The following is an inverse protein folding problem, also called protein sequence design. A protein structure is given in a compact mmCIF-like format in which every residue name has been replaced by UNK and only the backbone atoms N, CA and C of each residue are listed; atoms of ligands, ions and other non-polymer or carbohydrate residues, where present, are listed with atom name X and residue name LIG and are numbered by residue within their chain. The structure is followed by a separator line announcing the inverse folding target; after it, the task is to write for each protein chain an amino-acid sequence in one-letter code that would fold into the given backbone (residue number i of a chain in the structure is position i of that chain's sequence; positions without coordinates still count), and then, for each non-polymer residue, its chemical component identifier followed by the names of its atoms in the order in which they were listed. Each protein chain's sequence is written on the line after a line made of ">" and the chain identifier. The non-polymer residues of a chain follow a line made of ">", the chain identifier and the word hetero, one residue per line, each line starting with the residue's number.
data_IF_018819994510
#
_entry.id   IF_018819994510
#
_cell.length_a   1.000
_cell.length_b   1.000
_cell.length_c   1.000
_cell.angle_alpha   90.00
_cell.angle_beta   90.00
_cell.angle_gamma   90.00
#
_symmetry.space_group_name_H-M   'P 1'
#
loop_
_entity.id
_entity.type
_entity.pdbx_description
1 polymer ?
#
# COMPACT_ATOMS: atom_id res chain seq x y z
N UNK A 1 4.91 28.02 -12.74
CA UNK A 1 4.42 26.77 -11.82
C UNK A 1 3.33 27.37 -10.61
N UNK A 2 2.07 27.48 -10.79
CA UNK A 2 0.78 27.63 -9.72
C UNK A 2 1.56 27.00 -8.31
N UNK A 3 1.61 27.61 -7.25
CA UNK A 3 2.33 26.88 -5.89
C UNK A 3 1.26 25.63 -5.35
N UNK A 4 0.04 25.96 -5.73
CA UNK A 4 -1.30 24.79 -6.01
C UNK A 4 -0.71 23.84 -6.49
N UNK A 5 -0.63 23.48 -7.66
CA UNK A 5 0.61 22.42 -8.49
C UNK A 5 1.56 21.85 -8.21
N UNK A 6 2.74 22.68 -7.22
CA UNK A 6 3.84 22.79 -6.62
C UNK A 6 3.51 21.58 -5.59
N UNK A 7 2.54 22.43 -4.57
CA UNK A 7 2.30 21.65 -3.26
C UNK A 7 1.02 19.98 -3.95
N UNK A 8 0.36 19.87 -4.59
CA UNK A 8 -0.12 19.28 -5.08
C UNK A 8 0.90 17.80 -5.80
N UNK A 9 1.78 17.96 -6.72
CA UNK A 9 2.91 17.24 -7.12
C UNK A 9 3.75 16.85 -6.05
N UNK A 10 3.91 17.42 -5.12
CA UNK A 10 4.77 16.83 -4.06
C UNK A 10 4.03 15.81 -2.93
N UNK A 11 2.76 16.40 -2.36
CA UNK A 11 1.76 15.34 -1.48
C UNK A 11 1.50 14.27 -2.07
N UNK A 12 1.10 14.06 -3.48
CA UNK A 12 1.49 12.75 -4.64
C UNK A 12 2.57 11.80 -4.21
N UNK A 13 3.68 12.78 -4.52
CA UNK A 13 5.20 11.93 -4.40
C UNK A 13 4.93 11.47 -3.32
N UNK A 14 5.02 12.06 -1.97
CA UNK A 14 4.88 11.52 -0.79
C UNK A 14 4.17 10.72 -0.65
N UNK A 15 2.64 10.88 -0.55
CA UNK A 15 1.81 9.35 -0.39
C UNK A 15 2.23 8.40 -1.55
N UNK A 16 2.50 8.18 -2.44
CA UNK A 16 3.25 7.23 -3.29
C UNK A 16 4.43 6.29 -2.67
N UNK A 17 5.47 7.09 -2.40
CA UNK A 17 6.50 6.92 -1.43
C UNK A 17 5.53 6.17 -0.05
N UNK A 18 4.97 6.51 0.50
CA UNK A 18 4.47 6.65 1.52
C UNK A 18 4.23 4.57 1.72
N UNK A 19 2.90 4.68 0.65
CA UNK A 19 2.05 3.70 0.36
C UNK A 19 3.24 2.44 -0.33
N UNK A 20 4.20 2.84 -1.24
CA UNK A 20 4.88 2.15 -1.58
C UNK A 20 5.98 1.10 -0.72
N UNK A 21 6.29 1.80 0.56
CA UNK A 21 6.90 1.56 1.91
C UNK A 21 6.24 0.53 2.94
N UNK A 22 5.19 0.85 2.84
CA UNK A 22 4.07 0.19 3.47
C UNK A 22 3.61 -0.99 2.68
N UNK A 23 3.51 -1.46 1.57
CA UNK A 23 3.03 -2.50 0.84
C UNK A 23 4.33 -3.81 0.57
N UNK A 24 5.74 -2.82 1.04
CA UNK A 24 6.88 -4.12 1.03
C UNK A 24 7.09 -4.43 2.90
N UNK A 25 6.47 -3.62 3.28
CA UNK A 25 6.74 -4.22 4.71
C UNK A 25 5.45 -5.53 4.93
N UNK A 26 4.14 -5.01 4.74
CA UNK A 26 3.27 -5.48 4.82
C UNK A 26 2.80 -6.87 3.92
N UNK A 27 3.63 -7.05 2.71
CA UNK A 27 3.67 -8.09 2.20
C UNK A 27 4.85 -9.40 2.52
N UNK A 28 6.14 -8.75 3.21
CA UNK A 28 6.89 -9.40 4.18
C UNK A 28 5.76 -9.96 5.26
N UNK A 29 5.61 -9.20 6.40
CA UNK A 29 4.55 -9.73 7.29
C UNK A 29 3.52 -10.89 6.98
N UNK A 30 2.58 -10.74 5.95
CA UNK A 30 1.43 -11.43 5.23
C UNK A 30 2.44 -12.97 4.74
N UNK A 31 3.34 -12.82 3.80
CA UNK A 31 3.79 -14.01 2.91
C UNK A 31 4.92 -14.52 3.50
N UNK A 32 5.43 -14.07 4.40
CA UNK A 32 6.92 -14.43 4.38
C UNK A 32 7.45 -15.45 4.86
N UNK A 33 6.48 -15.80 5.78
CA UNK A 33 6.60 -17.72 6.27
C UNK A 33 5.71 -18.79 5.29
N UNK A 34 4.77 -18.42 4.22
CA UNK A 34 4.75 -19.24 2.99
C UNK A 34 5.78 -19.23 1.95
N UNK A 35 6.75 -18.18 1.65
CA UNK A 35 7.44 -18.20 0.86
C UNK A 35 8.63 -19.10 1.88
N UNK A 36 8.79 -18.92 2.64
CA UNK A 36 9.97 -19.18 3.68
C UNK A 36 9.64 -20.98 4.25
N UNK A 37 8.13 -21.32 4.16
CA UNK A 37 7.98 -22.60 3.72
C UNK A 37 8.24 -23.16 2.61
N UNK A 38 8.37 -22.55 1.65
CA UNK A 38 8.29 -23.00 0.09
C UNK A 38 7.06 -23.57 -0.19
N UNK A 39 5.96 -22.75 0.50
CA UNK A 39 4.59 -23.74 0.15
C UNK A 39 4.33 -22.28 -1.63
N UNK A 40 4.67 -21.56 -1.18
CA UNK A 40 4.78 -20.06 -2.71
C UNK A 40 6.32 -20.21 -2.98
N UNK A 41 6.26 -19.86 -4.12
CA UNK A 41 7.49 -19.15 -4.91
C UNK A 41 7.19 -17.94 -4.43
N UNK A 42 8.38 -17.28 -4.61
CA UNK A 42 8.95 -15.45 -4.85
C UNK A 42 7.78 -14.92 -5.44
N UNK A 43 7.81 -15.37 -6.69
CA UNK A 43 7.22 -14.56 -8.15
C UNK A 43 6.01 -14.71 -7.47
N UNK A 44 5.24 -15.69 -7.13
CA UNK A 44 3.41 -16.07 -6.93
C UNK A 44 3.52 -14.65 -5.56
N UNK A 45 3.94 -15.44 -4.66
CA UNK A 45 3.96 -14.65 -3.70
C UNK A 45 3.77 -12.91 -3.85
N UNK A 46 4.05 -12.48 -4.81
CA UNK A 46 4.40 -10.86 -5.41
C UNK A 46 3.21 -10.81 -5.94
N UNK A 47 2.92 -11.30 -7.20
CA UNK A 47 1.65 -11.37 -7.97
C UNK A 47 0.71 -11.46 -6.80
N UNK A 48 0.63 -12.50 -6.17
CA UNK A 48 -0.57 -12.74 -5.18
C UNK A 48 -0.91 -11.51 -3.97
N UNK A 49 0.32 -11.07 -3.60
CA UNK A 49 0.42 -9.80 -2.80
C UNK A 49 -0.32 -8.52 -3.97
N UNK A 50 0.14 -8.62 -4.69
CA UNK A 50 -0.47 -7.51 -5.68
C UNK A 50 -1.55 -7.29 -6.15
N UNK A 51 -2.36 -8.13 -6.23
CA UNK A 51 -3.64 -8.46 -6.53
C UNK A 51 -4.60 -8.18 -5.36
N UNK A 52 -4.02 -9.18 -3.99
CA UNK A 52 -5.07 -8.93 -2.85
C UNK A 52 -4.88 -7.49 -2.35
N UNK A 53 -3.85 -7.42 -1.90
CA UNK A 53 -3.84 -5.65 -1.48
C UNK A 53 -4.02 -4.42 -2.31
N UNK A 54 -3.94 -4.24 -3.68
CA UNK A 54 -5.05 -3.67 -4.01
C UNK A 54 -6.55 -4.13 -4.38
N UNK A 55 -7.16 -5.06 -4.20
CA UNK A 55 -8.23 -5.31 -4.00
C UNK A 55 -8.91 -5.09 -2.52
N UNK A 56 -7.93 -5.34 -1.59
CA UNK A 56 -8.03 -4.55 -0.42
C UNK A 56 -8.03 -2.76 0.23
N UNK A 57 -7.24 -2.62 -0.65
CA UNK A 57 -6.79 -0.63 -0.67
C UNK A 57 -8.31 -0.42 -1.30
N UNK A 58 -8.57 -1.25 -2.74
CA UNK A 58 -9.59 -0.45 -3.71
C UNK A 58 -11.58 -0.73 -3.15
N UNK A 59 -11.19 -2.23 -2.48
CA UNK A 59 -12.93 -2.32 -1.97
C UNK A 59 -13.44 -1.99 -0.70
N UNK A 60 -12.55 -1.83 0.46
CA UNK A 60 -12.27 -1.80 1.68
C UNK A 60 -11.42 -0.81 2.52
N UNK A 61 -10.42 -0.03 1.42
CA UNK A 61 -9.83 1.24 2.12
C UNK A 61 -10.45 2.63 2.39
N UNK A 62 -11.76 2.59 2.04
CA UNK A 62 -12.30 4.17 2.02
C UNK A 62 -12.92 4.25 3.58
N UNK A 63 -13.25 2.80 4.38
CA UNK A 63 -13.40 3.19 6.03
C UNK A 63 -12.37 3.62 6.57
N UNK A 64 -11.07 2.92 6.10
CA UNK A 64 -9.93 3.29 7.03
C UNK A 64 -9.16 5.10 6.89
N UNK A 65 -9.59 5.32 5.58
CA UNK A 65 -9.04 6.77 5.13
C UNK A 65 -10.08 7.80 5.67
N UNK A 66 -11.60 7.25 5.88
CA UNK A 66 -12.08 8.52 6.71
C UNK A 66 -11.71 8.40 8.08
N UNK A 67 -11.64 7.28 8.64
CA UNK A 67 -11.13 7.57 10.23
C UNK A 67 -9.96 7.95 10.51
N UNK A 68 -8.83 8.22 9.45
CA UNK A 68 -7.98 8.87 9.04
C UNK A 68 -7.90 9.99 9.30
N UNK A 69 -9.05 10.41 8.13
CA UNK A 69 -9.64 11.99 8.18
C UNK A 69 -9.83 12.51 9.08
N UNK A 70 -10.75 12.03 9.82
CA UNK A 70 -11.87 12.42 10.62
C UNK A 70 -11.11 12.24 12.28
N UNK A 71 -10.14 11.44 12.39
CA UNK A 71 -9.28 10.96 13.60
C UNK A 71 -8.15 11.52 14.01
N UNK A 72 -7.29 12.36 13.12
CA UNK A 72 -5.69 12.99 12.99
C UNK A 72 -5.65 14.28 12.94
N UNK A 73 -6.64 15.07 13.13
CA UNK A 73 -7.20 16.53 12.37
C UNK A 73 -7.71 16.37 13.80
#
# INVERSE_FOLDING_TARGET
>A
MSLWLILLVLTLLAGLYMTWSIGANDVANAIGTSVGSHALTLRQAVILAAILEFCGAFFFGSHVTQTIEEGVI
#
